data_IF_570993692223
#
_entry.id   IF_570993692223
#
_cell.length_a   1.000
_cell.length_b   1.000
_cell.length_c   1.000
_cell.angle_alpha   90.00
_cell.angle_beta   90.00
_cell.angle_gamma   90.00
#
_symmetry.space_group_name_H-M   'P 1'
#
loop_
_entity.id
_entity.type
_entity.pdbx_description
1 polymer ?
#
# COMPACT_ATOMS: atom_id res chain seq x y z
N UNK A 1 -51.20 -12.09 -12.20
CA UNK A 1 -50.08 -11.14 -12.14
C UNK A 1 -48.56 -11.79 -13.03
N UNK A 2 -48.04 -12.76 -12.88
CA UNK A 2 -47.30 -13.62 -13.68
C UNK A 2 -45.93 -12.96 -13.73
N UNK A 3 -45.36 -12.36 -12.46
CA UNK A 3 -44.14 -11.84 -12.24
C UNK A 3 -43.18 -12.23 -11.31
N UNK A 4 -41.83 -11.76 -11.01
CA UNK A 4 -41.20 -12.48 -9.81
C UNK A 4 -40.69 -10.86 -9.43
N UNK A 5 -41.01 -11.41 -8.05
CA UNK A 5 -40.01 -10.19 -7.07
C UNK A 5 -38.99 -10.13 -7.66
N UNK A 6 -38.77 -8.90 -7.42
CA UNK A 6 -36.86 -8.40 -7.52
C UNK A 6 -36.46 -7.10 -6.71
N UNK A 7 -35.42 -7.33 -6.02
CA UNK A 7 -34.68 -5.60 -5.60
C UNK A 7 -33.25 -5.62 -5.49
N UNK A 8 -33.33 -4.28 -6.38
CA UNK A 8 -32.00 -4.31 -7.25
C UNK A 8 -30.92 -3.46 -6.63
N UNK A 9 -30.04 -2.98 -7.16
CA UNK A 9 -29.50 -1.95 -6.50
C UNK A 9 -29.26 -0.51 -6.48
N UNK A 10 -30.64 -0.25 -6.93
CA UNK A 10 -31.06 1.05 -7.10
C UNK A 10 -31.77 1.51 -5.60
N UNK A 11 -30.50 3.08 -5.27
CA UNK A 11 -31.50 3.14 -4.29
C UNK A 11 -32.84 4.82 -4.69
N UNK A 12 -34.09 4.22 -3.44
CA UNK A 12 -34.96 5.45 -4.05
C UNK A 12 -34.34 6.88 -3.70
N UNK A 13 -34.70 7.79 -4.27
CA UNK A 13 -34.77 9.47 -3.28
C UNK A 13 -34.77 9.07 -2.22
N UNK A 14 -34.78 10.36 -1.70
CA UNK A 14 -34.63 11.18 -0.23
C UNK A 14 -35.74 10.71 0.15
N UNK A 15 -36.97 10.74 -0.27
CA UNK A 15 -38.22 10.21 0.87
C UNK A 15 -38.26 8.85 0.95
N UNK A 16 -37.90 7.67 0.03
CA UNK A 16 -37.52 6.72 0.52
C UNK A 16 -36.14 6.29 1.56
N UNK A 17 -35.73 7.29 1.99
CA UNK A 17 -34.69 7.23 2.87
C UNK A 17 -33.20 6.30 2.13
N UNK A 18 -33.47 6.61 0.84
CA UNK A 18 -32.14 6.07 0.04
C UNK A 18 -32.32 4.51 0.22
N UNK A 19 -33.32 3.55 0.83
CA UNK A 19 -33.42 2.13 0.33
C UNK A 19 -33.56 1.72 -1.12
N UNK A 20 -33.72 0.22 -0.88
CA UNK A 20 -33.25 -0.40 -1.90
C UNK A 20 -34.50 -0.30 -2.85
N UNK A 21 -35.03 -0.35 -4.40
CA UNK A 21 -36.30 -0.64 -4.79
C UNK A 21 -36.72 -2.03 -4.97
N UNK A 22 -38.03 -1.82 -4.50
CA UNK A 22 -38.39 -3.60 -4.88
C UNK A 22 -39.58 -3.22 -5.72
N UNK A 23 -39.34 -4.39 -7.21
CA UNK A 23 -40.01 -4.58 -8.20
C UNK A 23 -40.53 -6.04 -8.63
N UNK A 24 -41.50 -5.83 -9.54
CA UNK A 24 -41.93 -6.90 -10.17
C UNK A 24 -41.52 -7.38 -11.73
N UNK A 25 -41.04 -7.96 -11.82
CA UNK A 25 -40.55 -8.49 -13.13
C UNK A 25 -41.27 -9.25 -13.85
N UNK A 26 -41.10 -9.48 -15.60
CA UNK A 26 -41.86 -10.20 -15.71
C UNK A 26 -41.22 -11.12 -16.63
N UNK A 27 -39.64 -11.11 -16.91
CA UNK A 27 -38.88 -12.10 -17.10
C UNK A 27 -38.43 -13.31 -16.48
N UNK A 28 -38.28 -14.42 -17.10
CA UNK A 28 -38.16 -15.58 -15.84
C UNK A 28 -36.35 -15.86 -16.21
N UNK A 29 -35.95 -15.27 -15.82
CA UNK A 29 -34.06 -15.35 -15.82
C UNK A 29 -33.92 -15.90 -14.00
N UNK A 30 -33.51 -17.68 -13.90
CA UNK A 30 -33.40 -17.70 -12.87
C UNK A 30 -31.42 -17.72 -12.62
N UNK A 31 -31.14 -16.78 -13.41
CA UNK A 31 -29.68 -16.52 -13.21
C UNK A 31 -29.56 -15.22 -12.31
N UNK A 32 -31.08 -14.14 -12.57
CA UNK A 32 -31.14 -12.96 -11.49
C UNK A 32 -30.99 -13.20 -10.05
N UNK A 33 -29.69 -12.80 -9.55
CA UNK A 33 -29.53 -13.03 -8.14
C UNK A 33 -30.44 -12.42 -7.61
N UNK A 34 -31.45 -11.11 -7.96
CA UNK A 34 -31.99 -10.33 -7.11
C UNK A 34 -33.61 -10.42 -7.27
N UNK A 35 -33.56 -11.92 -7.96
CA UNK A 35 -34.62 -12.67 -8.37
C UNK A 35 -35.14 -13.67 -6.51
N UNK A 36 -33.92 -13.90 -6.11
CA UNK A 36 -33.44 -15.02 -5.10
C UNK A 36 -33.80 -14.66 -3.60
N UNK A 37 -34.64 -15.12 -3.20
CA UNK A 37 -35.15 -14.60 -1.75
C UNK A 37 -34.83 -15.84 -0.72
N UNK A 38 -34.77 -15.71 0.51
CA UNK A 38 -34.36 -16.27 2.02
C UNK A 38 -35.13 -16.10 2.99
N UNK A 39 -35.66 -16.74 3.88
CA UNK A 39 -35.58 -16.20 4.94
C UNK A 39 -34.71 -16.34 6.03
N UNK A 40 -34.20 -15.07 6.52
CA UNK A 40 -33.35 -14.51 7.02
C UNK A 40 -33.59 -15.63 8.75
N UNK A 41 -34.47 -14.85 9.39
CA UNK A 41 -34.94 -15.03 10.69
C UNK A 41 -36.49 -15.72 10.27
N UNK A 42 -36.84 -16.27 11.13
CA UNK A 42 -38.43 -17.21 11.81
C UNK A 42 -38.11 -17.67 13.10
N UNK A 43 -39.45 -17.16 13.87
CA UNK A 43 -40.00 -17.37 15.07
C UNK A 43 -41.47 -17.72 14.94
N UNK A 44 -41.88 -19.05 15.69
CA UNK A 44 -42.90 -19.78 16.04
C UNK A 44 -42.54 -20.81 17.07
N UNK A 45 -43.56 -20.68 17.87
CA UNK A 45 -44.03 -21.67 18.95
C UNK A 45 -44.22 -22.69 19.22
N UNK A 46 -44.58 -23.52 17.66
CA UNK A 46 -45.23 -24.23 17.46
C UNK A 46 -44.30 -25.33 16.96
N UNK A 47 -42.52 -24.98 16.68
CA UNK A 47 -41.58 -25.35 15.91
C UNK A 47 -40.86 -25.62 16.96
N UNK A 48 -39.66 -26.74 17.06
CA UNK A 48 -38.34 -26.84 17.86
C UNK A 48 -37.50 -25.65 17.43
N UNK A 49 -36.61 -25.30 17.85
CA UNK A 49 -35.69 -24.14 17.50
C UNK A 49 -35.20 -25.29 16.44
N UNK A 50 -34.23 -24.75 15.39
CA UNK A 50 -33.50 -25.09 14.13
C UNK A 50 -31.97 -24.99 14.97
N UNK A 51 -31.48 -26.28 14.48
CA UNK A 51 -29.68 -26.78 14.55
C UNK A 51 -28.82 -25.95 14.15
N UNK A 52 -28.33 -24.85 14.90
CA UNK A 52 -27.37 -24.11 14.21
C UNK A 52 -26.42 -24.70 13.11
N UNK A 53 -25.72 -26.02 13.13
CA UNK A 53 -25.00 -26.88 12.25
C UNK A 53 -25.99 -27.10 11.09
N UNK A 54 -27.24 -27.07 10.50
CA UNK A 54 -27.76 -27.19 9.32
C UNK A 54 -27.26 -26.12 8.47
N UNK A 55 -27.04 -24.83 8.59
CA UNK A 55 -26.82 -23.69 8.09
C UNK A 55 -25.10 -23.44 7.60
N UNK A 56 -24.22 -24.53 7.04
CA UNK A 56 -23.32 -24.48 6.74
C UNK A 56 -23.09 -24.22 5.46
N UNK A 57 -22.32 -23.13 4.90
CA UNK A 57 -21.21 -22.91 3.48
C UNK A 57 -20.22 -23.43 3.21
N UNK A 58 -19.75 -23.95 1.88
CA UNK A 58 -19.00 -24.63 1.70
C UNK A 58 -17.31 -23.40 1.27
N UNK A 59 -16.33 -23.76 1.90
CA UNK A 59 -15.44 -23.14 2.11
C UNK A 59 -15.07 -22.17 1.33
N UNK A 60 -15.01 -22.96 0.02
CA UNK A 60 -14.48 -21.91 -1.16
C UNK A 60 -15.53 -21.20 -1.85
N UNK A 61 -16.72 -21.39 -1.93
CA UNK A 61 -17.89 -20.75 -1.85
C UNK A 61 -18.04 -19.15 -0.65
N UNK A 62 -17.58 -19.45 0.09
CA UNK A 62 -17.10 -17.90 0.96
C UNK A 62 -15.67 -17.59 1.06
N UNK A 63 -14.85 -18.46 1.02
CA UNK A 63 -13.50 -17.47 0.63
C UNK A 63 -13.81 -16.78 -0.98
N UNK A 64 -14.30 -17.10 -1.84
CA UNK A 64 -14.76 -16.22 -3.01
C UNK A 64 -15.34 -15.10 -2.84
N UNK A 65 -16.64 -15.52 -2.05
CA UNK A 65 -17.81 -14.49 -1.52
C UNK A 65 -16.62 -13.28 -1.09
N UNK A 66 -16.10 -14.20 0.12
CA UNK A 66 -15.36 -12.85 1.20
C UNK A 66 -14.38 -11.81 0.13
N UNK A 67 -13.66 -12.41 -0.64
CA UNK A 67 -12.84 -11.65 -1.55
C UNK A 67 -13.55 -10.55 -2.41
N UNK A 68 -15.03 -11.18 -2.74
CA UNK A 68 -15.50 -10.26 -3.61
C UNK A 68 -16.20 -9.01 -2.60
N UNK A 69 -16.35 -9.31 -1.65
CA UNK A 69 -17.14 -8.33 -0.55
C UNK A 69 -15.69 -7.70 -0.14
N UNK A 70 -14.62 -7.75 0.29
CA UNK A 70 -13.49 -7.24 0.41
C UNK A 70 -12.94 -6.14 -0.41
N UNK A 71 -12.96 -6.70 -1.71
CA UNK A 71 -12.39 -5.66 -3.25
C UNK A 71 -13.80 -4.57 -3.53
N UNK A 72 -15.03 -5.30 -2.96
CA UNK A 72 -16.04 -4.21 -2.87
C UNK A 72 -15.65 -3.05 -2.20
N UNK A 73 -15.80 -3.39 -0.91
CA UNK A 73 -15.17 -2.51 0.36
C UNK A 73 -14.10 -1.55 0.13
N UNK A 74 -13.23 -2.20 -0.32
CA UNK A 74 -11.71 -1.61 -1.25
C UNK A 74 -12.02 -0.21 -1.88
N UNK A 75 -13.12 -1.07 -3.30
CA UNK A 75 -13.35 0.22 -4.00
C UNK A 75 -14.16 1.35 -3.57
N UNK A 76 -14.83 1.15 -2.44
CA UNK A 76 -15.63 2.15 -1.83
C UNK A 76 -14.93 3.03 -0.87
N UNK A 77 -13.97 2.73 -0.77
CA UNK A 77 -12.51 3.75 0.21
C UNK A 77 -12.10 5.23 -1.17
N UNK A 78 -13.05 5.55 -2.45
CA UNK A 78 -12.77 6.58 -2.76
C UNK A 78 -12.44 7.70 -1.69
N UNK A 79 -12.14 8.73 -1.63
CA UNK A 79 -11.56 9.71 -1.03
C UNK A 79 -13.27 10.91 -1.75
N UNK A 80 -14.00 11.24 -0.61
CA UNK A 80 -14.88 11.87 -1.05
C UNK A 80 -14.41 14.06 -0.73
N UNK A 81 -14.93 14.34 -2.18
CA UNK A 81 -13.77 15.81 -2.38
C UNK A 81 -14.67 16.75 -1.63
N UNK A 82 -15.32 16.87 -0.88
CA UNK A 82 -16.27 17.95 0.46
C UNK A 82 -15.93 16.90 1.20
N UNK A 83 -15.25 15.98 1.70
CA UNK A 83 -14.80 15.67 2.99
C UNK A 83 -13.26 16.09 3.35
N UNK A 84 -12.99 17.08 4.14
CA UNK A 84 -11.52 17.64 4.94
C UNK A 84 -10.74 16.11 5.91
N UNK A 85 -10.03 15.66 4.68
CA UNK A 85 -9.00 14.14 5.63
C UNK A 85 -7.41 14.76 6.08
N UNK A 86 -7.45 15.10 7.00
CA UNK A 86 -6.37 15.82 7.38
C UNK A 86 -4.95 14.45 7.47
N UNK A 87 -5.39 13.87 7.40
CA UNK A 87 -4.71 12.26 7.20
C UNK A 87 -4.28 11.97 6.24
N UNK A 88 -4.78 12.43 5.39
CA UNK A 88 -4.63 11.82 3.97
C UNK A 88 -3.21 12.26 3.32
N UNK A 89 -2.65 11.51 2.73
CA UNK A 89 -1.32 12.03 1.63
C UNK A 89 -1.09 11.22 0.80
N UNK A 90 -0.75 12.19 -0.37
CA UNK A 90 -0.30 11.63 -1.99
C UNK A 90 1.03 10.48 -1.91
N UNK A 91 1.11 10.38 -2.81
CA UNK A 91 2.20 9.60 -3.10
C UNK A 91 3.23 10.64 -3.17
N UNK A 92 3.00 11.53 -3.79
CA UNK A 92 4.51 11.95 -3.99
C UNK A 92 5.13 12.73 -2.99
N UNK A 93 4.22 13.14 -1.94
CA UNK A 93 4.73 13.31 -0.86
C UNK A 93 5.59 12.23 0.00
N UNK A 94 5.66 11.29 -0.05
CA UNK A 94 6.09 10.58 1.00
C UNK A 94 7.71 10.13 0.04
N UNK A 95 8.67 9.95 -0.82
CA UNK A 95 9.32 10.00 -0.99
C UNK A 95 10.30 11.59 -0.76
N UNK A 96 9.93 12.72 -0.80
CA UNK A 96 10.66 13.90 -0.19
C UNK A 96 10.22 14.54 0.83
N UNK A 97 9.63 13.31 1.88
CA UNK A 97 9.26 13.39 3.36
C UNK A 97 8.32 15.45 3.63
N UNK A 98 7.38 15.08 2.16
CA UNK A 98 6.23 16.40 2.86
C UNK A 98 5.47 16.39 3.95
N UNK A 99 5.34 15.63 4.35
CA UNK A 99 4.08 15.30 5.20
C UNK A 99 4.51 13.78 6.15
N UNK A 100 4.00 14.44 7.75
CA UNK A 100 4.10 13.60 8.39
C UNK A 100 2.51 12.66 8.81
N UNK A 101 2.34 12.01 9.98
CA UNK A 101 0.69 11.58 10.14
C UNK A 101 0.76 11.62 11.74
N UNK A 102 -0.06 12.16 12.05
CA UNK A 102 -0.66 12.08 13.74
C UNK A 102 -1.58 10.55 14.12
N UNK A 103 -0.68 10.30 15.16
CA UNK A 103 -1.07 8.37 15.47
C UNK A 103 -2.12 8.53 16.56
N UNK A 104 -2.24 9.78 17.37
CA UNK A 104 -2.95 9.48 18.31
C UNK A 104 -3.52 10.96 18.29
N UNK A 105 -4.06 11.25 19.87
CA UNK A 105 -5.02 12.42 19.85
C UNK A 105 -4.11 13.72 20.60
N UNK A 106 -3.92 14.80 20.36
CA UNK A 106 -2.57 15.74 20.36
C UNK A 106 -3.15 16.92 21.84
N UNK A 107 -3.66 15.93 22.89
CA UNK A 107 -4.18 16.93 23.86
C UNK A 107 -2.97 17.30 24.97
N UNK A 108 -2.53 18.35 25.87
CA UNK A 108 -1.84 18.30 26.46
C UNK A 108 -1.23 17.33 27.29
N UNK A 109 -2.61 16.31 27.77
CA UNK A 109 -2.17 15.47 28.58
C UNK A 109 -1.99 13.65 28.08
N UNK A 110 -1.42 13.98 26.62
CA UNK A 110 -1.36 12.43 26.28
C UNK A 110 0.08 12.88 25.70
N UNK A 111 0.95 11.29 25.49
CA UNK A 111 1.90 11.47 24.79
C UNK A 111 2.20 11.16 23.35
N UNK A 112 2.45 12.86 22.89
CA UNK A 112 1.90 12.55 20.92
C UNK A 112 2.94 11.97 20.37
N UNK A 113 2.56 10.78 19.51
CA UNK A 113 3.02 9.76 18.72
C UNK A 113 3.00 10.87 17.11
N UNK A 114 4.09 11.30 16.47
CA UNK A 114 4.02 11.45 15.25
C UNK A 114 4.99 10.61 14.39
N UNK A 115 4.35 10.01 13.21
CA UNK A 115 4.93 8.95 11.84
C UNK A 115 5.80 10.23 11.25
N UNK A 116 6.91 10.17 11.17
CA UNK A 116 7.71 10.83 10.44
C UNK A 116 9.03 10.37 10.27
N UNK A 117 9.50 10.17 8.77
CA UNK A 117 10.66 9.19 8.34
C UNK A 117 11.91 10.16 8.70
N UNK A 118 13.27 9.84 8.74
CA UNK A 118 14.34 9.83 9.15
C UNK A 118 14.79 10.87 7.69
N UNK A 119 14.79 12.31 7.41
CA UNK A 119 15.17 12.99 6.12
C UNK A 119 16.51 12.23 5.21
N UNK A 120 17.48 12.16 6.49
CA UNK A 120 19.02 11.76 5.14
C UNK A 120 18.60 9.91 5.04
N UNK A 121 17.59 9.20 5.63
CA UNK A 121 17.11 7.72 5.20
C UNK A 121 16.41 7.97 3.73
N UNK A 122 15.14 9.00 4.31
CA UNK A 122 14.46 9.11 3.09
C UNK A 122 14.97 10.15 1.55
N UNK A 123 15.75 10.77 1.66
CA UNK A 123 15.94 11.78 0.73
C UNK A 123 17.47 10.76 -0.03
N UNK A 124 18.02 10.29 1.09
CA UNK A 124 19.10 8.93 0.52
C UNK A 124 19.07 8.31 -0.20
N UNK A 125 17.99 7.74 0.27
CA UNK A 125 17.19 6.67 -0.22
C UNK A 125 16.52 6.70 -1.53
N UNK A 126 15.79 8.23 -1.49
CA UNK A 126 15.29 8.48 -2.75
C UNK A 126 16.79 8.71 -4.10
N UNK A 127 17.06 9.68 -3.40
CA UNK A 127 18.27 9.85 -4.45
C UNK A 127 18.92 8.88 -5.08
N UNK A 128 19.54 7.58 -4.49
CA UNK A 128 20.15 6.24 -4.50
C UNK A 128 19.03 6.12 -5.86
N UNK A 129 18.10 5.68 -5.71
CA UNK A 129 17.42 5.13 -7.03
C UNK A 129 17.70 5.93 -8.38
N UNK A 130 17.92 7.55 -8.46
CA UNK A 130 18.29 8.19 -9.61
C UNK A 130 20.04 8.16 -9.73
N UNK A 131 20.52 7.88 -9.00
CA UNK A 131 21.85 7.35 -8.95
C UNK A 131 21.98 6.17 -9.40
N UNK A 132 21.31 5.27 -8.82
CA UNK A 132 21.62 3.83 -9.92
C UNK A 132 21.25 3.93 -11.27
N UNK A 133 20.04 4.26 -11.78
CA UNK A 133 19.74 4.37 -12.81
C UNK A 133 20.86 5.39 -13.64
N UNK A 134 21.39 6.48 -13.49
CA UNK A 134 22.72 7.16 -13.90
C UNK A 134 23.84 6.08 -14.38
N UNK A 135 24.07 5.77 -13.16
CA UNK A 135 25.15 4.39 -13.17
C UNK A 135 24.89 3.19 -14.26
N UNK A 136 23.72 2.57 -14.34
CA UNK A 136 23.19 1.73 -15.66
C UNK A 136 23.34 2.09 -16.73
N UNK A 137 23.09 3.69 -16.87
CA UNK A 137 23.67 4.08 -17.75
C UNK A 137 24.43 4.10 -18.44
N UNK A 138 25.46 4.72 -17.68
CA UNK A 138 27.13 5.20 -17.51
C UNK A 138 27.86 3.76 -18.07
N UNK A 139 26.80 3.07 -17.98
CA UNK A 139 27.64 1.60 -17.88
C UNK A 139 27.18 0.86 -18.80
N UNK A 140 26.33 0.84 -19.65
CA UNK A 140 25.33 0.70 -21.08
C UNK A 140 26.32 1.64 -22.08
N UNK A 141 26.24 2.66 -21.58
CA UNK A 141 26.80 3.68 -22.73
C UNK A 141 28.60 3.28 -23.56
N UNK A 142 29.19 2.92 -22.09
CA UNK A 142 30.60 2.49 -21.58
C UNK A 142 30.54 0.74 -22.33
N UNK A 143 29.77 0.19 -22.20
CA UNK A 143 29.78 -0.93 -22.99
C UNK A 143 29.69 -1.22 -24.50
N UNK A 144 29.13 -0.06 -24.92
CA UNK A 144 28.33 0.00 -26.48
C UNK A 144 29.68 0.40 -26.83
N UNK A 145 30.36 1.49 -25.99
CA UNK A 145 31.49 2.11 -26.81
C UNK A 145 33.10 1.18 -26.81
N UNK A 146 32.85 0.10 -26.32
CA UNK A 146 33.69 -1.28 -26.33
C UNK A 146 34.30 -1.27 -25.05
N UNK A 147 34.05 -0.83 -24.02
CA UNK A 147 34.93 -0.85 -23.21
C UNK A 147 34.37 -1.99 -22.05
N UNK A 148 35.56 -2.95 -21.89
CA UNK A 148 35.37 -4.15 -21.10
C UNK A 148 35.78 -3.97 -19.38
N UNK A 149 34.80 -3.43 -18.67
CA UNK A 149 35.04 -2.59 -17.47
C UNK A 149 34.60 -3.92 -16.17
N UNK A 150 33.67 -4.15 -16.90
CA UNK A 150 32.74 -4.93 -15.87
C UNK A 150 32.66 -6.23 -15.99
N UNK A 151 33.19 -6.99 -14.87
CA UNK A 151 32.76 -8.78 -14.78
C UNK A 151 31.38 -9.06 -14.86
N UNK A 152 31.58 -10.54 -14.87
CA UNK A 152 30.31 -11.14 -14.61
C UNK A 152 29.57 -10.95 -13.34
N UNK A 153 30.40 -11.19 -12.36
CA UNK A 153 30.58 -10.84 -10.94
C UNK A 153 29.90 -9.73 -10.38
N UNK A 154 30.62 -8.87 -10.97
CA UNK A 154 30.09 -6.99 -10.81
C UNK A 154 28.74 -6.97 -11.68
N UNK A 155 28.12 -7.59 -12.92
CA UNK A 155 27.16 -7.21 -13.78
C UNK A 155 25.87 -8.49 -12.59
N UNK A 156 26.14 -9.48 -12.10
CA UNK A 156 25.30 -9.88 -11.31
C UNK A 156 25.29 -8.94 -9.92
N UNK A 157 26.11 -8.45 -9.52
CA UNK A 157 25.84 -7.83 -8.13
C UNK A 157 25.19 -6.86 -8.33
N UNK A 158 25.46 -6.01 -9.69
CA UNK A 158 24.32 -4.81 -9.71
C UNK A 158 23.13 -5.28 -9.77
N UNK A 159 22.82 -6.36 -10.67
CA UNK A 159 21.79 -6.96 -11.22
C UNK A 159 20.59 -7.62 -9.82
N UNK A 160 21.42 -7.88 -8.96
CA UNK A 160 20.82 -8.90 -7.36
C UNK A 160 20.57 -7.67 -6.54
N UNK A 161 21.95 -6.91 -6.58
CA UNK A 161 22.00 -6.33 -5.06
C UNK A 161 21.65 -4.53 -5.59
N UNK A 162 21.51 -4.16 -7.18
CA UNK A 162 20.87 -2.86 -7.24
C UNK A 162 19.31 -2.87 -7.78
N UNK A 163 19.58 -3.51 -9.20
CA UNK A 163 18.17 -3.28 -10.33
C UNK A 163 16.98 -4.17 -9.30
N UNK A 164 17.26 -5.25 -8.76
CA UNK A 164 15.91 -6.23 -8.16
C UNK A 164 15.21 -5.17 -6.73
N UNK A 165 15.95 -4.92 -6.11
CA UNK A 165 15.61 -3.72 -4.98
C UNK A 165 14.91 -2.58 -5.71
N UNK A 166 14.85 -1.59 -7.06
CA UNK A 166 14.77 -1.04 -7.67
C UNK A 166 13.24 -1.28 -8.21
N UNK A 167 13.18 -2.31 -8.70
CA UNK A 167 12.10 -3.25 -9.18
C UNK A 167 11.06 -3.40 -8.19
N UNK A 168 11.49 -4.24 -6.77
CA UNK A 168 10.76 -3.95 -5.55
C UNK A 168 10.05 -2.51 -5.08
N UNK A 169 11.09 -1.72 -5.33
CA UNK A 169 10.50 -0.65 -5.04
C UNK A 169 9.41 0.04 -6.19
N UNK A 170 9.37 -0.25 -7.17
CA UNK A 170 8.68 0.19 -8.25
C UNK A 170 7.39 -0.63 -8.27
N UNK A 171 7.12 -2.08 -7.44
CA UNK A 171 6.36 -2.63 -7.57
C UNK A 171 5.36 -2.17 -6.48
N UNK A 172 6.34 -1.95 -5.44
CA UNK A 172 5.32 -1.55 -4.14
C UNK A 172 5.11 0.23 -4.21
N UNK A 173 5.62 1.03 -5.15
CA UNK A 173 5.29 2.01 -4.99
C UNK A 173 4.16 2.96 -6.32
N UNK A 174 4.18 2.26 -7.33
CA UNK A 174 3.49 2.13 -8.71
C UNK A 174 2.04 2.49 -8.42
N UNK A 175 1.61 1.09 -7.44
CA UNK A 175 0.16 0.97 -7.57
C UNK A 175 -0.41 2.22 -6.99
N UNK A 176 0.45 2.87 -5.68
CA UNK A 176 -0.45 3.94 -5.12
C UNK A 176 -0.25 5.06 -6.13
N UNK A 177 0.91 5.40 -7.02
CA UNK A 177 0.35 6.63 -8.33
C UNK A 177 -0.50 6.22 -8.91
N UNK A 178 -1.08 4.65 -9.04
CA UNK A 178 -2.67 4.63 -9.86
C UNK A 178 -3.46 4.56 -9.33
N UNK A 179 -3.59 4.56 -8.35
CA UNK A 179 -5.25 3.85 -7.29
C UNK A 179 -5.90 5.35 -6.54
N UNK A 180 -6.71 5.51 -7.22
CA UNK A 180 -7.92 6.32 -6.46
C UNK A 180 -8.36 6.02 -5.41
N UNK A 181 -7.68 5.39 -4.47
CA UNK A 181 -8.23 5.45 -2.70
C UNK A 181 -7.36 6.80 -2.22
N UNK A 182 -7.84 6.46 -0.64
CA UNK A 182 -7.15 7.25 0.21
C UNK A 182 -5.82 6.31 0.84
N UNK A 183 -5.07 7.31 0.67
CA UNK A 183 -3.38 6.72 1.09
C UNK A 183 -3.11 7.59 2.10
N UNK A 184 -2.14 6.81 2.62
CA UNK A 184 -1.54 7.67 4.43
C UNK A 184 0.46 7.38 3.80
N UNK A 185 1.00 7.90 4.60
CA UNK A 185 2.12 7.59 4.50
C UNK A 185 2.74 6.12 4.37
N UNK A 186 2.19 5.84 5.53
CA UNK A 186 2.60 3.90 6.05
C UNK A 186 2.74 3.14 4.86
N UNK A 187 1.96 3.82 3.44
CA UNK A 187 2.12 3.03 2.62
C UNK A 187 2.99 3.15 1.70
N UNK A 188 3.87 4.16 1.85
CA UNK A 188 5.45 4.01 1.50
C UNK A 188 6.22 2.89 2.33
N UNK A 189 6.04 2.79 3.13
CA UNK A 189 7.76 1.53 3.94
C UNK A 189 7.72 0.82 3.07
N UNK A 190 6.82 -0.51 2.32
CA UNK A 190 7.47 -1.31 1.94
C UNK A 190 8.76 -1.06 1.04
N UNK A 191 8.16 0.38 0.17
CA UNK A 191 8.48 0.68 -0.90
C UNK A 191 9.73 1.35 -0.63
N UNK A 192 9.75 1.60 1.03
CA UNK A 192 10.81 2.81 1.52
C UNK A 192 12.69 1.52 1.64
N UNK A 193 11.55 0.42 2.47
CA UNK A 193 12.63 -0.57 2.39
C UNK A 193 13.62 -1.15 1.48
N UNK A 194 12.79 -1.12 -0.01
CA UNK A 194 13.68 -1.63 -1.32
C UNK A 194 14.84 -0.55 -1.54
N UNK A 195 13.78 1.13 -0.70
CA UNK A 195 15.03 2.52 -1.60
C UNK A 195 16.54 2.29 -0.64
N UNK A 196 16.46 1.80 0.73
CA UNK A 196 17.33 1.59 1.52
C UNK A 196 18.09 0.67 1.01
N UNK A 197 17.65 -0.62 0.81
CA UNK A 197 18.68 -2.03 0.16
C UNK A 197 19.42 -0.67 -1.14
N UNK A 198 18.42 0.00 -1.78
CA UNK A 198 19.66 0.49 -3.01
C UNK A 198 20.56 1.29 -2.53
N UNK A 199 19.80 2.41 -1.54
CA UNK A 199 20.95 3.22 -0.42
C UNK A 199 22.18 2.16 -0.45
N UNK A 200 21.78 1.36 0.09
CA UNK A 200 23.33 0.69 0.58
C UNK A 200 24.42 -0.32 -0.65
N UNK A 201 23.17 -0.65 -1.56
CA UNK A 201 24.32 -1.27 -2.44
C UNK A 201 24.80 0.21 -3.24
N UNK A 202 24.43 1.47 -3.60
CA UNK A 202 24.83 2.75 -3.75
C UNK A 202 26.22 3.02 -3.73
N UNK A 203 26.05 3.08 -1.80
CA UNK A 203 27.20 3.21 -1.13
C UNK A 203 28.66 2.57 -1.41
N UNK A 204 27.93 0.89 -1.16
CA UNK A 204 29.19 0.45 -1.21
C UNK A 204 29.86 -0.04 -2.59
N UNK A 205 29.15 0.33 -3.91
CA UNK A 205 29.32 0.79 -5.03
C UNK A 205 30.33 1.07 -5.50
N UNK A 206 29.75 2.66 -4.81
CA UNK A 206 30.85 3.62 -5.16
C UNK A 206 32.12 3.67 -4.11
N UNK A 207 32.09 3.03 -3.21
CA UNK A 207 33.06 3.20 -2.12
C UNK A 207 34.08 2.16 -2.39
N UNK A 208 33.72 1.19 -3.26
CA UNK A 208 34.25 -0.07 -3.51
C UNK A 208 36.12 -0.13 -4.04
N UNK A 209 35.92 0.95 -4.37
CA UNK A 209 37.81 0.96 -4.86
C UNK A 209 38.45 2.27 -4.05
N UNK A 210 37.46 2.79 -3.24
CA UNK A 210 38.93 3.74 -2.44
C UNK A 210 39.38 2.92 -1.38
N UNK A 211 39.79 3.71 -0.56
CA UNK A 211 40.65 3.47 0.54
C UNK A 211 40.35 2.67 1.85
N UNK A 212 40.56 1.84 2.92
CA UNK A 212 39.72 1.59 3.55
C UNK A 212 39.34 2.68 4.37
N UNK A 213 40.36 3.29 4.96
CA UNK A 213 39.79 4.80 5.79
C UNK A 213 38.85 5.54 5.27
N UNK A 214 38.84 5.75 3.95
CA UNK A 214 37.74 6.86 3.47
C UNK A 214 36.14 5.66 3.48
N UNK A 215 36.19 4.66 3.62
CA UNK A 215 35.37 3.92 3.09
C UNK A 215 34.87 3.50 4.76
N UNK A 216 35.89 3.45 5.62
CA UNK A 216 35.07 3.55 6.96
C UNK A 216 34.57 5.08 7.79
N UNK A 217 35.51 6.07 7.39
CA UNK A 217 34.61 7.26 7.46
C UNK A 217 33.83 7.62 6.55
N UNK A 218 33.36 7.01 5.60
CA UNK A 218 32.12 7.35 5.09
C UNK A 218 31.08 6.62 5.58
N UNK A 219 31.16 5.16 5.91
CA UNK A 219 30.03 4.49 6.21
C UNK A 219 29.76 4.71 8.04
N UNK A 220 31.15 4.92 8.89
CA UNK A 220 30.65 5.93 10.03
C UNK A 220 30.13 7.04 10.24
N UNK A 221 30.38 8.37 9.31
CA UNK A 221 29.32 9.04 8.95
C UNK A 221 27.98 8.63 9.00
N UNK A 222 27.68 8.03 8.02
CA UNK A 222 26.43 7.73 7.77
C UNK A 222 25.50 6.86 9.14
N UNK A 223 26.40 5.83 9.68
CA UNK A 223 25.36 5.57 10.72
C UNK A 223 25.27 6.52 11.85
N UNK A 224 26.43 6.92 12.50
CA UNK A 224 26.49 8.40 13.15
C UNK A 224 25.25 9.54 12.87
N UNK A 225 25.24 9.18 11.93
CA UNK A 225 24.20 10.95 11.42
C UNK A 225 22.29 10.07 11.36
N UNK A 226 22.33 8.69 11.24
CA UNK A 226 21.15 8.01 11.32
C UNK A 226 20.93 8.16 13.14
N UNK A 227 21.85 7.78 13.67
CA UNK A 227 21.46 7.26 14.97
C UNK A 227 21.71 8.55 16.01
N UNK A 228 22.07 9.73 15.59
CA UNK A 228 22.26 10.99 16.09
C UNK A 228 20.74 11.49 15.82
N UNK A 229 20.42 11.37 14.61
CA UNK A 229 18.81 12.04 14.30
C UNK A 229 17.60 10.93 15.35
N UNK A 230 17.90 9.41 15.65
CA UNK A 230 17.02 8.96 16.72
C UNK A 230 17.42 9.13 17.99
N UNK A 231 18.44 9.67 18.29
CA UNK A 231 18.56 10.34 19.55
C UNK A 231 17.80 11.62 19.73
N UNK A 232 17.94 12.96 18.56
CA UNK A 232 16.99 13.57 18.58
C UNK A 232 15.75 14.27 19.05
N UNK A 233 15.13 12.88 18.75
CA UNK A 233 13.46 12.41 18.64
C UNK A 233 13.46 11.58 19.12
N UNK A 234 14.03 10.91 20.60
CA UNK A 234 13.78 9.88 21.47
C UNK A 234 13.23 10.96 22.18
N UNK A 235 12.02 10.87 22.54
CA UNK A 235 11.55 10.99 24.34
C UNK A 235 12.11 10.86 25.04
N UNK A 236 12.51 11.54 25.86
CA UNK A 236 13.29 11.23 26.78
C UNK A 236 12.68 12.36 27.94
N UNK A 237 12.39 11.00 29.19
CA UNK A 237 11.62 11.66 30.08
C UNK A 237 12.28 12.66 31.13
#
# INVERSE_FOLDING_TARGET
>A
MGCYLRAGNVNLPQWGFKQIEVTCVKDNNPKDVYTHWNVEAHWNDKLPAADAGAYKSPFIQDFIHLNVAMMTSNNALVPDPDKQDDLASQFWQWPILNVGLRMCGWDDSIVKYFLLGNPLVYWGSTASLGVLVLMVIWYVVRWQRGYDELKQEDIDHIHYAGIYPVIGWFLHYMPFVAMARVTYVHHYYPALYFAILTLGFVTDWMLKTQIKNIQIAIYGILQFSYLKWFEAWRVTD
#
